data_IF_954216724760
#
_entry.id   IF_954216724760
#
_cell.length_a   1.000
_cell.length_b   1.000
_cell.length_c   1.000
_cell.angle_alpha   90.00
_cell.angle_beta   90.00
_cell.angle_gamma   90.00
#
_symmetry.space_group_name_H-M   'P 1'
#
loop_
_entity.id
_entity.type
_entity.pdbx_description
1 polymer ?
#
# COMPACT_ATOMS: atom_id res chain seq x y z
N UNK A 1 30.95 -1.17 12.07
CA UNK A 1 30.39 -1.05 12.47
C UNK A 1 30.28 -0.87 12.42
N UNK A 2 29.96 -1.47 11.82
CA UNK A 2 29.49 -1.65 12.43
C UNK A 2 29.52 -1.52 12.49
N UNK A 3 28.97 -1.68 12.24
CA UNK A 3 28.12 -1.83 12.45
C UNK A 3 27.62 -1.76 12.50
N UNK A 4 27.65 -2.09 12.47
CA UNK A 4 26.76 -2.55 13.39
C UNK A 4 26.92 -2.21 13.42
N UNK A 5 26.31 -1.99 14.00
CA UNK A 5 25.89 -2.07 14.52
C UNK A 5 25.95 -2.10 15.57
N UNK A 6 26.11 -2.07 14.76
CA UNK A 6 25.54 -2.38 15.95
C UNK A 6 25.04 -2.31 16.22
N UNK A 7 25.18 -2.69 16.09
CA UNK A 7 24.47 -2.50 16.70
C UNK A 7 24.14 -2.47 16.63
N UNK A 8 24.62 -3.17 16.71
CA UNK A 8 23.54 -3.53 17.21
C UNK A 8 23.26 -3.40 16.65
N UNK A 9 23.96 -3.92 16.73
CA UNK A 9 23.41 -4.30 17.07
C UNK A 9 21.54 -4.69 16.31
N UNK A 10 20.81 -5.25 16.36
CA UNK A 10 19.56 -5.72 16.10
C UNK A 10 19.24 -4.40 15.96
N UNK A 11 19.41 -3.86 15.01
CA UNK A 11 18.67 -2.65 14.06
C UNK A 11 17.77 -3.35 12.74
N UNK A 12 16.49 -3.17 12.50
CA UNK A 12 15.46 -3.41 12.14
C UNK A 12 15.90 -1.90 10.59
N UNK A 13 16.41 -2.82 9.28
CA UNK A 13 16.81 -1.82 7.56
C UNK A 13 15.49 -1.42 7.51
N UNK A 14 14.00 -1.44 7.77
CA UNK A 14 13.29 -1.34 7.42
C UNK A 14 12.20 0.03 7.95
N UNK A 15 11.99 0.62 7.32
CA UNK A 15 10.88 1.90 7.85
C UNK A 15 9.34 1.53 7.38
N UNK A 16 8.12 1.79 8.16
CA UNK A 16 7.21 1.80 7.51
C UNK A 16 6.72 3.23 6.51
N UNK A 17 6.67 2.74 5.47
CA UNK A 17 6.32 3.70 4.43
C UNK A 17 5.08 3.45 3.50
N UNK A 18 4.55 4.30 2.51
CA UNK A 18 3.89 3.93 1.98
C UNK A 18 4.01 4.49 0.50
N UNK A 19 4.20 4.18 -0.90
CA UNK A 19 5.42 4.86 -1.64
C UNK A 19 4.07 5.37 -2.66
N UNK A 20 4.46 5.97 -3.72
CA UNK A 20 3.52 6.26 -4.88
C UNK A 20 3.48 5.00 -5.59
N UNK A 21 2.54 4.94 -6.11
CA UNK A 21 2.09 4.14 -6.98
C UNK A 21 2.43 4.28 -8.13
N UNK A 22 2.57 2.70 -9.15
CA UNK A 22 3.53 2.87 -10.57
C UNK A 22 2.86 2.26 -11.37
N UNK A 23 2.76 2.56 -12.41
CA UNK A 23 2.52 4.08 -13.04
C UNK A 23 1.95 4.67 -12.60
N UNK A 24 1.81 5.87 -12.50
CA UNK A 24 0.61 6.90 -11.65
C UNK A 24 0.78 7.58 -12.64
N UNK A 25 -0.33 8.44 -13.50
CA UNK A 25 -1.64 7.90 -13.73
C UNK A 25 -1.61 6.79 -14.40
N UNK A 26 -2.50 5.52 -14.18
CA UNK A 26 -2.63 4.24 -14.55
C UNK A 26 -3.42 4.05 -15.59
N UNK A 27 -3.39 3.24 -16.24
CA UNK A 27 -4.66 2.49 -17.09
C UNK A 27 -3.85 0.68 -17.95
N UNK A 28 -5.25 -0.16 -16.98
CA UNK A 28 -6.03 0.13 -15.63
C UNK A 28 -4.85 -0.02 -14.87
N UNK A 29 -3.88 -0.89 -14.85
CA UNK A 29 -3.20 -1.59 -13.79
C UNK A 29 -2.12 -1.01 -12.90
N UNK A 30 -2.37 -0.93 -11.44
CA UNK A 30 -0.44 0.16 -11.01
C UNK A 30 -0.28 -0.80 -10.06
N UNK A 31 1.01 -0.95 -9.65
CA UNK A 31 1.78 -1.05 -8.26
C UNK A 31 1.76 -0.39 -7.33
N UNK A 32 1.00 -1.00 -6.06
CA UNK A 32 1.58 -0.19 -5.03
C UNK A 32 2.27 -0.73 -4.12
N UNK A 33 3.37 0.10 -3.82
CA UNK A 33 4.74 -0.31 -3.10
C UNK A 33 4.69 0.05 -1.55
N UNK A 34 4.84 -0.95 -0.40
CA UNK A 34 4.87 -0.67 0.63
C UNK A 34 5.76 -1.32 1.88
N UNK A 35 6.73 -0.16 2.88
CA UNK A 35 7.74 -1.26 3.18
C UNK A 35 6.98 -1.47 5.24
N UNK A 36 7.12 -2.57 5.77
CA UNK A 36 7.29 -2.44 7.17
C UNK A 36 7.92 -2.75 7.95
N UNK A 37 8.01 -2.20 9.45
CA UNK A 37 9.36 -2.32 10.24
C UNK A 37 9.74 -3.82 10.93
N UNK A 38 8.16 -4.36 10.89
CA UNK A 38 7.97 -5.22 12.04
C UNK A 38 6.71 -6.33 11.03
N UNK A 39 6.80 -7.36 11.41
CA UNK A 39 5.37 -8.54 11.65
C UNK A 39 4.13 -7.30 11.89
N UNK A 40 3.32 -7.09 11.12
CA UNK A 40 2.41 -6.77 11.07
C UNK A 40 0.70 -7.37 10.39
N UNK A 41 -0.10 -7.18 11.15
CA UNK A 41 -1.96 -7.55 9.88
C UNK A 41 -1.81 -6.36 9.38
N UNK A 42 -1.73 -6.27 7.67
CA UNK A 42 -1.92 -5.12 7.04
C UNK A 42 -3.33 -4.74 6.50
N UNK A 43 -3.64 -3.79 6.47
CA UNK A 43 -4.99 -3.45 5.56
C UNK A 43 -4.40 -2.57 4.75
N UNK A 44 -4.78 -3.06 3.16
CA UNK A 44 -4.89 -1.60 2.18
C UNK A 44 -6.18 -1.51 1.33
N UNK A 45 -6.58 -0.59 1.47
CA UNK A 45 -8.32 -0.08 1.13
C UNK A 45 -8.02 0.53 -0.05
N UNK A 46 -9.09 1.05 -1.09
CA UNK A 46 -8.60 2.02 -1.94
C UNK A 46 -10.57 2.26 -1.86
N UNK A 47 -10.45 3.72 -1.58
CA UNK A 47 -11.15 4.70 -1.63
C UNK A 47 -11.39 5.88 -2.95
N UNK A 48 -12.86 5.95 -3.42
CA UNK A 48 -12.99 7.22 -3.86
C UNK A 48 -12.54 8.51 -3.32
N UNK A 49 -12.91 9.80 -4.34
CA UNK A 49 -13.31 11.03 -3.33
C UNK A 49 -13.86 11.33 -2.72
N UNK A 50 -15.52 10.38 -2.17
CA UNK A 50 -16.05 10.68 -1.54
C UNK A 50 -16.01 9.82 -0.26
N UNK A 51 -14.57 8.97 -0.22
CA UNK A 51 -14.46 7.97 1.18
C UNK A 51 -15.46 6.58 0.97
N UNK A 52 -15.69 6.59 -0.21
CA UNK A 52 -16.79 5.23 -0.29
C UNK A 52 -15.87 4.06 -0.69
N UNK A 53 -15.76 3.08 -0.09
CA UNK A 53 -14.78 2.21 -0.38
C UNK A 53 -14.96 1.36 -1.80
N UNK A 54 -14.01 1.29 -2.47
CA UNK A 54 -14.04 0.47 -3.71
C UNK A 54 -13.32 -0.59 -3.88
N UNK A 55 -12.63 -1.31 -3.18
CA UNK A 55 -12.40 -2.19 -3.57
C UNK A 55 -10.60 -2.86 -2.32
N UNK A 56 -10.73 -3.59 -1.38
CA UNK A 56 -9.86 -3.90 0.02
C UNK A 56 -8.76 -4.95 -1.21
N UNK A 57 -7.71 -4.52 -1.16
CA UNK A 57 -6.92 -5.75 -1.57
C UNK A 57 -6.03 -6.20 -0.72
N UNK A 58 -6.20 -5.60 0.52
CA UNK A 58 -5.13 -6.46 1.79
C UNK A 58 -5.85 -6.65 3.04
N UNK A 59 -6.46 -7.36 3.53
CA UNK A 59 -7.73 -7.39 4.43
C UNK A 59 -7.26 -8.69 5.56
N UNK A 60 -6.13 -7.50 6.50
CA UNK A 60 -5.78 -7.94 7.53
C UNK A 60 -4.56 -9.09 7.28
N UNK A 61 -4.28 -9.70 6.56
CA UNK A 61 -3.10 -10.47 5.96
C UNK A 61 -1.97 -9.83 6.90
N UNK A 62 -1.16 -11.49 7.44
CA UNK A 62 0.47 -11.07 7.93
C UNK A 62 1.14 -11.07 7.50
N UNK A 63 1.88 -9.82 7.40
CA UNK A 63 3.42 -9.91 6.41
C UNK A 63 4.74 -9.41 7.14
N UNK A 64 5.68 -10.23 7.13
CA UNK A 64 6.62 -10.26 7.71
C UNK A 64 7.55 -8.71 7.30
N UNK A 65 8.66 -7.99 7.78
CA UNK A 65 9.42 -6.89 7.73
C UNK A 65 10.12 -6.96 6.35
N UNK A 66 10.23 -5.58 5.67
CA UNK A 66 10.39 -5.92 4.35
C UNK A 66 9.87 -4.65 3.31
N UNK A 67 9.87 -4.86 2.25
CA UNK A 67 9.40 -4.62 1.00
C UNK A 67 8.27 -5.05 0.31
N UNK A 68 7.16 -4.83 0.43
CA UNK A 68 5.89 -5.90 -0.47
C UNK A 68 5.32 -4.77 -1.40
N UNK A 69 4.71 -5.49 -2.42
CA UNK A 69 4.17 -4.55 -3.83
C UNK A 69 3.01 -5.78 -3.71
N UNK A 70 1.97 -5.10 -3.84
CA UNK A 70 0.36 -5.22 -4.53
C UNK A 70 -0.09 -4.63 -5.75
N UNK A 71 -0.77 -5.47 -6.45
CA UNK A 71 -1.42 -4.71 -7.83
C UNK A 71 -2.79 -4.37 -7.83
N UNK A 72 -3.09 -3.52 -8.25
CA UNK A 72 -4.95 -3.23 -8.22
C UNK A 72 -5.00 -3.05 -9.86
N UNK A 73 -6.18 -3.78 -10.37
CA UNK A 73 -6.63 -3.68 -11.69
C UNK A 73 -7.32 -2.77 -12.52
N UNK A 74 -7.77 -1.54 -11.18
CA UNK A 74 -8.80 -0.91 -11.45
C UNK A 74 -10.15 -1.56 -11.61
N UNK A 75 -10.42 -2.54 -10.73
CA UNK A 75 -11.74 -3.11 -10.34
C UNK A 75 -12.27 -2.92 -8.74
N UNK A 76 -13.58 -3.01 -8.87
CA UNK A 76 -14.07 -2.57 -7.51
C UNK A 76 -14.35 -3.80 -6.84
N UNK A 77 -15.08 -4.23 -5.45
CA UNK A 77 -15.18 -5.46 -4.92
C UNK A 77 -16.07 -6.09 -5.59
N UNK A 78 -16.98 -5.71 -6.25
CA UNK A 78 -17.41 -6.83 -7.32
C UNK A 78 -17.09 -7.51 -8.90
N UNK A 79 -16.07 -6.93 -9.22
CA UNK A 79 -15.21 -7.16 -10.01
C UNK A 79 -15.72 -5.99 -11.35
N UNK A 80 -16.21 -4.83 -11.30
CA UNK A 80 -16.89 -4.25 -12.21
C UNK A 80 -15.83 -3.36 -11.78
N UNK A 81 -15.41 -2.61 -13.63
CA UNK A 81 -14.62 -1.60 -13.89
C UNK A 81 -14.74 -0.77 -12.86
N UNK A 82 -13.68 0.36 -12.41
CA UNK A 82 -14.48 1.96 -11.86
C UNK A 82 -14.26 2.95 -12.96
N UNK A 83 -15.02 4.35 -12.48
CA UNK A 83 -14.59 5.18 -13.74
C UNK A 83 -13.01 5.29 -13.70
N UNK A 84 -12.81 6.77 -14.95
CA UNK A 84 -11.43 7.30 -14.61
C UNK A 84 -11.89 8.18 -13.29
N UNK A 85 -10.53 8.89 -12.76
CA UNK A 85 -10.88 9.52 -11.94
C UNK A 85 -9.87 9.15 -10.63
N UNK A 86 -9.70 10.63 -9.93
CA UNK A 86 -8.40 9.89 -8.48
C UNK A 86 -9.32 9.23 -7.50
N UNK A 87 -8.00 8.09 -7.01
CA UNK A 87 -8.49 7.71 -5.68
C UNK A 87 -7.80 7.57 -4.77
N UNK A 88 -8.19 7.03 -3.61
CA UNK A 88 -7.13 7.08 -2.28
C UNK A 88 -6.79 5.60 -1.84
N UNK A 89 -5.44 5.36 -1.98
CA UNK A 89 -4.79 3.84 -1.43
C UNK A 89 -4.51 4.44 0.26
N UNK A 90 -5.25 3.76 1.27
CA UNK A 90 -4.88 4.01 2.72
C UNK A 90 -3.91 2.21 3.05
N UNK A 91 -3.31 2.67 3.74
CA UNK A 91 -2.48 1.31 4.36
C UNK A 91 -2.51 1.30 5.70
N UNK A 92 -2.71 0.19 6.19
CA UNK A 92 -3.14 -0.05 8.03
C UNK A 92 -2.05 -0.91 8.54
N UNK A 93 -0.73 -0.63 9.23
CA UNK A 93 -0.33 -1.79 9.57
C UNK A 93 0.21 -1.55 11.14
N UNK A 94 -0.32 -2.25 12.10
CA UNK A 94 -0.23 -1.74 13.69
C UNK A 94 -0.46 -0.82 13.59
N UNK A 95 -0.14 0.48 14.19
CA UNK A 95 -0.13 1.47 14.19
C UNK A 95 0.25 2.69 13.37
N UNK A 96 0.88 2.35 12.49
CA UNK A 96 1.14 2.83 11.13
C UNK A 96 -0.28 2.90 9.98
N UNK A 97 -0.59 4.49 9.73
CA UNK A 97 -1.25 4.70 8.91
C UNK A 97 -0.77 5.84 7.87
N UNK A 98 -1.09 5.62 6.29
CA UNK A 98 -0.65 6.60 5.93
C UNK A 98 -2.14 6.29 4.47
N UNK A 99 -1.52 7.22 3.69
CA UNK A 99 -2.36 7.27 2.42
C UNK A 99 -2.01 8.18 1.34
N UNK A 100 -2.60 7.41 -0.35
CA UNK A 100 -1.75 8.74 -1.23
C UNK A 100 -2.91 8.66 -2.50
N UNK A 101 -3.10 9.68 -2.99
CA UNK A 101 -3.83 9.43 -4.28
C UNK A 101 -3.20 9.12 -5.88
N UNK A 102 -3.73 8.67 -6.29
CA UNK A 102 -3.44 8.20 -7.75
C UNK A 102 -4.81 8.32 -8.78
N UNK A 103 -4.14 8.42 -10.29
CA UNK A 103 -5.44 9.12 -10.91
C UNK A 103 -5.39 7.48 -12.47
N UNK A 104 -6.55 7.44 -12.21
CA UNK A 104 -6.63 6.25 -13.30
C UNK A 104 -7.47 7.22 -14.38
N UNK A 105 -6.45 7.06 -15.73
CA UNK A 105 -6.99 7.31 -16.82
C UNK A 105 -7.36 6.22 -17.83
N UNK A 106 -8.48 6.21 -18.43
CA UNK A 106 -8.98 5.41 -19.52
C UNK A 106 -8.63 5.82 -21.09
#
# INVERSE_FOLDING_TARGET
MYKRQDDDVNTNPYEYALHENFPNPFNPETQIRFSIGGEEAVKLIIYDMMGRQVQTLINGDSFSAGYHIVNWNGLDSKGQKVPSGVYIYRIKAGSFIADKKMLLVK
#
